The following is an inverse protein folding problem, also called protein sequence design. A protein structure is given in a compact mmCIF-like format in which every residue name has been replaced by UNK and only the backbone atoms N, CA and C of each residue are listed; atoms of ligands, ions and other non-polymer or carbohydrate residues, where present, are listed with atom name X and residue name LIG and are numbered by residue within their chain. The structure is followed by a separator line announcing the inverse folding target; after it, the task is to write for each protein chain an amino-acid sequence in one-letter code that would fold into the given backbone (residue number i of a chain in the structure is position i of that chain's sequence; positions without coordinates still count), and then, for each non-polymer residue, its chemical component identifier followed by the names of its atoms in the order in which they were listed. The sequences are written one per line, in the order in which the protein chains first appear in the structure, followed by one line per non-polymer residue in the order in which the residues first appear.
data_IF_715043833352
#
_entry.id   IF_715043833352
#
_cell.length_a   1.000
_cell.length_b   1.000
_cell.length_c   1.000
_cell.angle_alpha   90.00
_cell.angle_beta   90.00
_cell.angle_gamma   90.00
#
_symmetry.space_group_name_H-M   'P 1'
#
loop_
_entity.id
_entity.type
_entity.pdbx_description
1 polymer ?
#
# COMPACT_ATOMS: atom_id res chain seq x y z
N UNK A 1 19.39 -9.29 -11.94
CA UNK A 1 20.50 -8.99 -10.70
C UNK A 1 19.93 -9.13 -9.66
N UNK A 2 19.67 -9.80 -8.66
CA UNK A 2 18.99 -9.66 -7.35
C UNK A 2 19.94 -8.96 -6.26
N UNK A 3 19.86 -7.69 -6.09
CA UNK A 3 20.92 -6.88 -5.14
C UNK A 3 20.09 -7.01 -3.74
N UNK A 4 18.78 -6.90 -3.40
CA UNK A 4 18.13 -6.66 -2.69
C UNK A 4 17.71 -7.94 -1.62
N UNK A 5 17.10 -7.64 -0.60
CA UNK A 5 16.41 -8.57 0.01
C UNK A 5 14.98 -8.79 0.28
N UNK A 6 14.46 -9.47 0.51
CA UNK A 6 13.21 -10.09 0.53
C UNK A 6 12.83 -9.62 1.64
N UNK A 7 11.24 -8.51 2.18
CA UNK A 7 10.89 -8.83 3.25
C UNK A 7 9.79 -9.23 3.24
N UNK A 8 9.43 -9.91 4.45
CA UNK A 8 10.28 -9.88 5.71
C UNK A 8 11.54 -10.75 5.78
N UNK A 9 12.26 -10.13 6.09
CA UNK A 9 13.71 -10.77 6.40
C UNK A 9 13.51 -12.21 7.17
N UNK A 10 13.93 -13.84 7.26
CA UNK A 10 14.06 -14.53 8.47
C UNK A 10 15.01 -14.49 8.76
N UNK A 11 15.33 -13.98 9.85
CA UNK A 11 16.15 -14.26 10.33
C UNK A 11 16.72 -15.60 11.07
N UNK A 12 15.78 -16.43 11.86
CA UNK A 12 16.00 -17.69 11.60
C UNK A 12 17.31 -18.37 10.66
N UNK A 13 17.08 -17.91 9.29
CA UNK A 13 18.01 -18.29 8.01
C UNK A 13 19.54 -17.30 8.43
N UNK A 14 19.26 -16.51 8.80
CA UNK A 14 20.38 -15.05 9.27
C UNK A 14 21.43 -16.13 10.24
N UNK A 15 20.86 -16.49 11.56
CA UNK A 15 21.36 -17.27 12.68
C UNK A 15 21.86 -18.23 12.17
N UNK A 16 21.58 -19.27 11.24
CA UNK A 16 21.77 -20.97 10.85
C UNK A 16 22.82 -20.37 9.73
N UNK A 17 23.58 -19.18 9.17
CA UNK A 17 24.50 -18.91 8.01
C UNK A 17 23.83 -19.47 6.65
N UNK A 18 22.74 -19.41 6.81
CA UNK A 18 21.84 -19.86 5.31
C UNK A 18 21.76 -18.63 4.31
N UNK A 19 21.85 -18.50 3.13
CA UNK A 19 21.19 -17.47 2.69
C UNK A 19 19.91 -16.62 2.35
N UNK A 20 19.97 -15.57 2.52
CA UNK A 20 18.92 -14.97 2.83
C UNK A 20 18.27 -14.63 1.46
N UNK A 21 16.82 -14.91 1.21
CA UNK A 21 16.14 -14.58 0.05
C UNK A 21 16.47 -13.01 -0.54
N UNK A 22 16.93 -13.15 -1.82
CA UNK A 22 16.89 -11.60 -2.25
C UNK A 22 15.91 -11.54 -3.66
N UNK A 23 15.60 -10.16 -4.13
CA UNK A 23 14.63 -9.87 -5.48
C UNK A 23 15.37 -9.08 -5.62
N UNK A 24 14.88 -8.74 -7.30
CA UNK A 24 15.38 -7.53 -7.87
C UNK A 24 15.12 -6.30 -7.48
N UNK A 25 15.21 -5.07 -7.97
CA UNK A 25 15.04 -3.66 -7.82
C UNK A 25 13.37 -3.29 -7.79
N UNK A 26 12.63 -4.18 -9.31
CA UNK A 26 11.12 -4.14 -9.00
C UNK A 26 10.83 -4.44 -8.33
N UNK A 27 11.02 -5.74 -8.08
CA UNK A 27 10.31 -6.38 -6.20
C UNK A 27 10.61 -5.73 -5.12
N UNK A 28 11.91 -5.20 -5.34
CA UNK A 28 11.95 -4.39 -4.04
C UNK A 28 11.01 -3.01 -3.78
N UNK A 29 11.14 -2.52 -4.86
CA UNK A 29 10.60 -1.20 -5.11
C UNK A 29 8.88 -1.43 -4.51
N UNK A 30 8.58 -2.24 -5.02
CA UNK A 30 6.86 -3.06 -5.06
C UNK A 30 6.82 -3.42 -3.23
N UNK A 31 7.69 -3.73 -2.76
CA UNK A 31 7.88 -4.31 -1.11
C UNK A 31 7.56 -2.74 -0.46
N UNK A 32 8.25 -1.67 -0.75
CA UNK A 32 8.75 -0.29 -0.18
C UNK A 32 7.05 0.20 -0.65
N UNK A 33 6.67 0.09 -1.92
CA UNK A 33 5.35 0.43 -1.64
C UNK A 33 4.46 0.28 -0.63
N UNK A 34 4.19 -1.45 -1.07
CA UNK A 34 3.13 -2.28 -0.35
C UNK A 34 3.25 -1.29 1.44
N UNK A 35 4.92 -1.19 2.38
CA UNK A 35 4.89 -0.80 3.13
C UNK A 35 4.10 0.56 3.72
N UNK A 36 4.56 1.47 2.65
CA UNK A 36 3.65 2.74 2.87
C UNK A 36 2.14 2.10 2.62
N UNK A 37 1.88 1.79 1.79
CA UNK A 37 0.48 1.67 1.75
C UNK A 37 -0.40 1.08 2.88
N UNK A 38 0.66 -0.40 3.90
CA UNK A 38 0.00 -0.98 4.60
C UNK A 38 0.01 -0.20 6.21
N UNK A 39 1.30 0.83 6.07
CA UNK A 39 1.45 1.25 7.68
C UNK A 39 0.32 2.61 7.49
N UNK A 40 -0.03 2.34 9.12
CA UNK A 40 -0.43 4.04 9.24
C UNK A 40 0.42 5.27 9.85
N UNK A 41 0.02 6.02 9.05
CA UNK A 41 0.24 7.65 9.42
C UNK A 41 0.35 7.79 11.35
N UNK A 42 1.93 8.18 11.52
CA UNK A 42 2.25 8.19 12.85
C UNK A 42 2.56 6.82 14.02
N UNK A 43 2.09 5.33 13.23
CA UNK A 43 2.54 4.04 13.54
C UNK A 43 3.78 4.13 13.52
N UNK A 44 4.43 4.25 12.75
CA UNK A 44 6.01 4.08 12.39
C UNK A 44 6.98 5.17 13.26
N UNK A 45 7.73 4.37 14.18
CA UNK A 45 8.24 5.10 15.54
C UNK A 45 9.49 6.24 15.12
N UNK A 46 10.31 5.89 13.97
CA UNK A 46 11.40 6.82 13.33
C UNK A 46 10.80 7.76 12.47
N UNK A 47 9.63 7.59 12.00
CA UNK A 47 9.09 8.48 11.00
C UNK A 47 7.59 8.81 10.96
N UNK A 48 7.41 9.71 11.38
CA UNK A 48 5.82 9.55 11.72
C UNK A 48 5.02 10.03 10.71
N UNK A 49 5.59 10.46 9.70
CA UNK A 49 5.20 10.47 8.12
C UNK A 49 5.10 9.21 7.20
N UNK A 50 5.59 8.46 7.83
CA UNK A 50 5.39 7.12 6.80
C UNK A 50 4.09 6.26 6.76
N UNK A 51 4.06 5.75 5.77
CA UNK A 51 2.73 5.74 5.88
C UNK A 51 1.79 6.67 5.16
N UNK A 52 -0.16 5.47 5.12
CA UNK A 52 -0.80 5.83 4.21
C UNK A 52 -1.81 6.61 5.46
N UNK A 53 -2.71 7.71 4.30
CA UNK A 53 -3.42 8.37 5.21
C UNK A 53 -4.90 7.64 4.98
N UNK A 54 -5.08 6.35 4.27
CA UNK A 54 -6.12 5.76 3.86
C UNK A 54 -6.65 5.18 5.06
N UNK A 55 -6.14 5.26 6.25
CA UNK A 55 -6.20 4.22 7.92
C UNK A 55 -7.09 5.17 8.93
N UNK A 56 -6.72 6.63 8.19
CA UNK A 56 -7.20 7.46 9.48
C UNK A 56 -8.65 7.55 9.30
N UNK A 57 -9.13 7.95 8.61
CA UNK A 57 -10.65 8.05 7.98
C UNK A 57 -11.79 7.15 8.08
N UNK A 58 -13.03 7.36 8.37
CA UNK A 58 -14.11 6.53 8.44
C UNK A 58 -14.56 7.13 6.87
N UNK A 59 -14.97 6.06 6.42
CA UNK A 59 -15.30 6.53 5.49
C UNK A 59 -16.80 6.98 5.08
N UNK A 60 -17.62 6.42 6.08
CA UNK A 60 -18.67 6.72 6.27
C UNK A 60 -19.18 7.73 6.50
N UNK A 61 -18.23 8.99 6.91
CA UNK A 61 -18.53 9.77 7.08
C UNK A 61 -17.58 11.21 6.62
N UNK A 62 -17.16 10.59 5.39
CA UNK A 62 -16.67 11.47 4.36
C UNK A 62 -17.38 11.87 3.60
N UNK A 63 -17.72 13.43 3.41
CA UNK A 63 -18.68 14.12 2.35
C UNK A 63 -18.85 13.78 0.94
N UNK A 64 -17.24 14.04 0.58
CA UNK A 64 -17.32 14.03 -0.79
C UNK A 64 -15.88 12.87 -1.49
N UNK A 65 -16.26 11.88 -1.81
CA UNK A 65 -15.06 10.65 -1.91
C UNK A 65 -14.10 10.87 -2.95
N UNK A 66 -14.37 11.75 -4.11
CA UNK A 66 -13.69 12.48 -5.28
C UNK A 66 -12.25 12.94 -4.68
N UNK A 67 -12.90 14.25 -3.74
CA UNK A 67 -12.03 15.03 -2.92
C UNK A 67 -10.68 13.99 -1.82
N UNK A 68 -11.61 13.54 -1.28
CA UNK A 68 -10.89 12.09 -0.44
C UNK A 68 -9.77 11.48 -1.19
N UNK A 69 -10.19 11.04 -2.52
CA UNK A 69 -9.22 10.06 -3.60
C UNK A 69 -8.10 10.99 -4.12
N UNK A 70 -8.72 12.51 -4.36
CA UNK A 70 -7.56 12.98 -5.06
C UNK A 70 -6.26 13.40 -3.66
N UNK A 71 -7.28 14.10 -2.37
CA UNK A 71 -6.13 14.41 -1.44
C UNK A 71 -5.23 12.80 -1.14
N UNK A 72 -5.80 11.99 -0.83
CA UNK A 72 -4.98 10.54 -0.55
C UNK A 72 -4.19 10.28 -1.53
N UNK A 73 -4.52 10.18 -2.44
CA UNK A 73 -3.36 9.49 -3.88
C UNK A 73 -1.73 10.63 -4.00
N UNK A 74 -2.39 11.66 -3.58
CA UNK A 74 -1.18 13.24 -3.09
C UNK A 74 -0.55 13.02 -2.24
N UNK A 75 -1.30 12.33 -0.85
CA UNK A 75 -0.42 12.15 -0.05
C UNK A 75 0.17 11.27 0.00
N UNK A 76 -0.09 10.02 -0.24
CA UNK A 76 0.70 8.80 -1.00
C UNK A 76 1.75 9.12 -2.21
N UNK A 77 1.85 10.24 -3.04
CA UNK A 77 2.47 10.37 -3.85
C UNK A 77 3.98 11.00 -3.08
N UNK A 78 3.73 11.93 -2.34
CA UNK A 78 4.79 12.61 -1.62
C UNK A 78 5.06 12.01 -0.52
N UNK A 79 4.58 11.11 -0.31
CA UNK A 79 5.29 10.32 1.04
C UNK A 79 6.31 9.08 0.31
N UNK A 80 5.68 9.06 -0.79
CA UNK A 80 6.79 7.82 -2.02
C UNK A 80 8.03 8.73 -2.41
N UNK A 81 7.52 9.78 -2.70
CA UNK A 81 8.66 10.58 -3.31
C UNK A 81 9.56 11.14 -2.30
N UNK A 82 9.50 11.34 -0.93
CA UNK A 82 10.23 10.91 -0.17
C UNK A 82 11.18 10.02 0.16
N UNK A 83 10.57 8.91 0.52
CA UNK A 83 11.31 7.87 0.64
C UNK A 83 11.60 6.46 -0.41
N UNK A 84 10.91 6.59 -1.57
CA UNK A 84 11.76 6.13 -2.47
C UNK A 84 12.46 6.92 -3.59
N UNK A 85 13.57 7.13 -3.43
CA UNK A 85 14.76 7.20 -4.53
C UNK A 85 14.75 6.70 -5.50
N UNK A 86 14.47 5.88 -5.75
CA UNK A 86 14.58 4.69 -7.07
C UNK A 86 13.28 5.25 -8.01
N UNK A 87 12.48 5.51 -7.48
CA UNK A 87 11.20 6.42 -8.66
C UNK A 87 11.01 7.68 -8.90
N UNK A 88 10.97 7.82 -9.73
CA UNK A 88 10.66 9.54 -10.52
C UNK A 88 9.96 9.61 -11.15
N UNK A 89 8.98 10.45 -10.81
CA UNK A 89 7.63 11.16 -11.34
C UNK A 89 6.48 10.17 -11.56
N UNK A 90 6.46 9.73 -10.02
CA UNK A 90 5.63 9.40 -9.36
C UNK A 90 4.12 9.90 -9.55
N UNK A 91 2.99 8.70 -9.93
CA UNK A 91 1.45 9.34 -9.93
C UNK A 91 0.95 8.59 -9.17
N UNK A 92 -0.01 8.70 -8.31
CA UNK A 92 -0.79 7.54 -8.05
C UNK A 92 -2.32 7.97 -7.87
N UNK A 93 -3.13 7.14 -8.43
CA UNK A 93 -3.99 7.23 -8.72
C UNK A 93 -5.00 5.99 -7.60
N UNK A 94 -6.14 6.28 -6.82
CA UNK A 94 -7.00 5.38 -6.52
C UNK A 94 -8.74 5.33 -7.21
N UNK A 95 -9.00 4.04 -6.91
CA UNK A 95 -10.44 3.31 -7.28
C UNK A 95 -11.24 3.03 -6.48
N UNK A 96 -12.04 3.86 -6.01
CA UNK A 96 -12.88 2.58 -4.52
C UNK A 96 -14.25 1.98 -5.61
N UNK A 97 -14.31 0.70 -5.45
CA UNK A 97 -15.43 -0.28 -5.48
C UNK A 97 -16.06 -0.58 -4.10
N UNK A 98 -17.66 -1.07 -4.16
CA UNK A 98 -17.70 -1.99 -3.51
C UNK A 98 -17.83 -3.50 -3.65
N UNK A 99 -17.67 -4.58 -2.63
CA UNK A 99 -17.82 -5.77 -3.00
C UNK A 99 -18.98 -6.47 -1.25
N UNK A 100 -19.75 -6.60 -2.07
CA UNK A 100 -20.55 -7.44 -0.98
C UNK A 100 -20.15 -9.04 -0.78
N UNK A 101 -20.00 -9.52 0.33
CA UNK A 101 -19.51 -10.83 1.02
C UNK A 101 -20.81 -11.44 2.04
N UNK A 102 -21.41 -12.40 1.54
CA UNK A 102 -22.36 -13.31 2.01
C UNK A 102 -21.73 -14.28 3.44
N UNK A 103 -21.77 -14.25 4.59
CA UNK A 103 -21.16 -14.96 5.51
C UNK A 103 -22.95 -15.74 6.02
N UNK A 104 -22.43 -16.99 6.23
CA UNK A 104 -23.33 -18.15 6.79
C UNK A 104 -23.93 -19.31 6.44
N UNK A 105 -24.60 -20.24 6.76
CA UNK A 105 -24.95 -21.20 5.99
C UNK A 105 -26.14 -21.12 5.07
N UNK A 106 -27.10 -19.49 5.47
CA UNK A 106 -28.40 -19.24 4.82
C UNK A 106 -28.14 -17.95 4.10
N UNK A 107 -27.06 -17.64 3.54
CA UNK A 107 -26.66 -16.17 3.16
C UNK A 107 -26.90 -15.04 3.45
N UNK A 108 -27.52 -15.07 5.35
CA UNK A 108 -28.24 -14.32 6.12
C UNK A 108 -27.54 -13.34 6.46
N UNK A 109 -25.93 -13.45 6.21
CA UNK A 109 -25.36 -11.66 6.70
C UNK A 109 -24.39 -11.51 5.53
N UNK A 110 -24.84 -10.50 4.96
CA UNK A 110 -24.84 -9.46 4.11
C UNK A 110 -23.64 -8.53 4.79
N UNK A 111 -21.73 -8.54 4.31
CA UNK A 111 -20.83 -7.77 4.78
C UNK A 111 -20.26 -7.22 3.39
N UNK A 112 -20.82 -5.25 3.66
CA UNK A 112 -20.28 -4.55 2.25
C UNK A 112 -19.04 -4.39 2.61
N UNK A 113 -17.97 -4.74 1.72
CA UNK A 113 -16.54 -4.25 2.08
C UNK A 113 -16.09 -3.28 1.11
N UNK A 114 -15.17 -2.22 1.42
CA UNK A 114 -14.85 -1.35 0.49
C UNK A 114 -13.92 -2.07 -0.02
N UNK A 115 -13.32 -1.81 -1.35
CA UNK A 115 -12.02 -2.19 -2.11
C UNK A 115 -11.68 -1.02 -2.98
N UNK A 116 -10.48 -0.67 -2.22
CA UNK A 116 -9.21 0.04 -2.67
C UNK A 116 -8.35 -0.80 -3.88
N UNK A 117 -8.35 0.31 -5.25
CA UNK A 117 -7.71 -0.16 -6.12
C UNK A 117 -6.66 0.86 -6.17
N UNK A 118 -4.89 0.31 -6.13
CA UNK A 118 -4.36 1.72 -5.55
C UNK A 118 -3.25 1.41 -6.83
N UNK A 119 -2.65 2.90 -7.50
CA UNK A 119 -2.31 2.73 -8.64
C UNK A 119 -0.98 3.27 -8.69
N UNK A 120 0.46 2.66 -9.04
CA UNK A 120 1.32 3.42 -8.66
C UNK A 120 2.36 3.37 -9.93
N UNK A 121 2.55 4.74 -10.43
CA UNK A 121 3.06 4.53 -11.76
C UNK A 121 4.87 5.74 -11.70
N UNK A 122 5.46 6.08 -12.63
CA UNK A 122 6.32 6.48 -12.32
C UNK A 122 7.82 5.50 -13.14
N UNK A 123 8.69 6.57 -12.65
CA UNK A 123 9.83 5.75 -13.85
C UNK A 123 11.04 4.91 -12.94
N UNK A 124 11.93 4.78 -13.45
CA UNK A 124 13.05 4.15 -12.23
C UNK A 124 14.49 5.09 -12.53
N UNK A 125 14.68 5.57 -11.79
CA UNK A 125 15.88 6.77 -12.22
C UNK A 125 16.89 6.84 -12.58
N UNK A 126 17.69 5.38 -12.26
CA UNK A 126 18.87 5.09 -13.01
C UNK A 126 18.68 4.69 -14.34
N UNK A 127 17.89 4.00 -15.25
CA UNK A 127 17.46 3.60 -16.58
C UNK A 127 16.38 4.79 -17.04
N UNK A 128 15.35 5.48 -16.55
CA UNK A 128 14.15 5.85 -16.98
C UNK A 128 13.30 4.62 -17.71
N UNK A 129 13.03 3.49 -17.24
CA UNK A 129 12.37 2.33 -17.48
C UNK A 129 11.17 3.24 -17.00
N UNK A 130 9.85 2.45 -17.47
CA UNK A 130 8.11 2.83 -16.74
C UNK A 130 8.58 1.58 -16.04
N UNK A 131 7.90 2.02 -14.60
CA UNK A 131 7.34 1.18 -13.55
C UNK A 131 5.98 1.35 -13.13
N UNK A 132 4.98 0.08 -12.87
CA UNK A 132 3.84 0.35 -12.77
C UNK A 132 3.85 -0.42 -11.27
N UNK A 133 2.59 -0.40 -10.38
CA UNK A 133 2.64 -0.79 -9.20
C UNK A 133 0.81 -1.02 -9.28
N UNK A 134 0.52 -1.93 -8.87
CA UNK A 134 -1.37 -1.70 -8.55
C UNK A 134 -1.58 -3.01 -7.18
N UNK A 135 -1.95 -2.49 -6.61
CA UNK A 135 -2.60 -3.53 -5.15
C UNK A 135 -4.06 -3.02 -4.85
N UNK A 136 -4.94 -4.02 -4.29
CA UNK A 136 -6.12 -3.43 -3.95
C UNK A 136 -6.24 -4.19 -2.15
N UNK A 137 -6.87 -2.95 -1.64
CA UNK A 137 -6.61 -2.94 -0.09
C UNK A 137 -8.34 -3.29 -0.02
N UNK A 138 -8.32 -3.84 0.89
CA UNK A 138 -9.80 -3.51 1.28
C UNK A 138 -10.03 -2.83 2.53
N UNK A 139 -10.97 -2.47 2.91
CA UNK A 139 -10.81 -1.79 4.16
C UNK A 139 -12.39 -1.50 4.49
N UNK A 140 -12.62 -2.10 6.13
CA UNK A 140 -13.96 -2.82 6.54
C UNK A 140 -14.75 -1.40 7.00
N UNK A 141 -16.12 -0.99 6.90
CA UNK A 141 -16.43 0.03 7.77
C UNK A 141 -16.46 -0.62 9.44
N UNK A 142 -15.79 0.34 10.27
CA UNK A 142 -15.94 -0.47 11.65
C UNK A 142 -17.36 -0.42 12.12
N UNK A 143 -17.70 -2.01 12.17
CA UNK A 143 -18.65 -1.81 12.90
C UNK A 143 -18.89 -2.27 13.86
N UNK A 144 -19.50 -1.06 14.65
CA UNK A 144 -20.00 -0.94 16.35
C UNK A 144 -20.83 -2.37 16.37
N UNK A 145 -20.51 -3.27 17.09
CA UNK A 145 -21.54 -4.07 17.21
C UNK A 145 -22.52 -3.76 18.53
#
# INVERSE_FOLDING_TARGET
MKDYYTIPINFKQVTKGQEVPKCNLYQSVAQRIHMVLVTRQKEFRYDLEFGSAIWENDFENVPNLNLWKEKTAKSIAEVLNKNEKRLERIVVKIEISQEEFTQGKNNEIKRIKRRLDISVEGFVSKTNEPYFFKESIYVSPVWLD
#
